data_IF_878974781315
#
_entry.id   IF_878974781315
#
_cell.length_a   1.000
_cell.length_b   1.000
_cell.length_c   1.000
_cell.angle_alpha   90.00
_cell.angle_beta   90.00
_cell.angle_gamma   90.00
#
_symmetry.space_group_name_H-M   'P 1'
#
loop_
_entity.id
_entity.type
_entity.pdbx_description
1 polymer ?
#
# COMPACT_ATOMS: atom_id res chain seq x y z
N UNK A 1 -10.45 1.23 -11.11
CA UNK A 1 -11.27 0.14 -12.13
C UNK A 1 -12.09 0.69 -12.44
N UNK A 2 -11.95 0.54 -14.28
CA UNK A 2 -13.80 1.13 -14.83
C UNK A 2 -13.90 -0.09 -15.75
N UNK A 3 -15.59 -0.25 -15.74
CA UNK A 3 -15.84 -0.97 -16.34
C UNK A 3 -16.43 0.17 -17.43
N UNK A 4 -16.05 -0.03 -18.73
CA UNK A 4 -16.37 0.48 -20.10
C UNK A 4 -17.49 -0.23 -20.98
N UNK A 5 -18.77 0.32 -21.27
CA UNK A 5 -19.67 -0.70 -21.87
C UNK A 5 -19.95 0.39 -23.46
N UNK A 6 -20.00 0.32 -24.59
CA UNK A 6 -19.99 0.49 -25.77
C UNK A 6 -20.30 -0.35 -26.56
N UNK A 7 -21.00 0.17 -27.38
CA UNK A 7 -20.95 -0.74 -28.72
C UNK A 7 -21.35 -2.45 -28.92
N UNK A 8 -22.33 -2.89 -27.44
CA UNK A 8 -22.27 -4.36 -27.34
C UNK A 8 -21.30 -4.90 -26.82
N UNK A 9 -20.19 -3.69 -26.44
CA UNK A 9 -18.55 -4.33 -26.03
C UNK A 9 -18.48 -4.00 -24.67
N UNK A 10 -17.72 -4.78 -23.65
CA UNK A 10 -17.66 -4.76 -22.47
C UNK A 10 -15.62 -4.44 -22.21
N UNK A 11 -15.40 -3.33 -21.88
CA UNK A 11 -14.12 -3.30 -21.23
C UNK A 11 -13.59 -3.08 -19.89
N UNK A 12 -12.92 -3.83 -19.17
CA UNK A 12 -12.52 -3.96 -17.64
C UNK A 12 -11.07 -2.85 -17.88
N UNK A 13 -10.96 -1.80 -17.09
CA UNK A 13 -9.89 -1.08 -17.40
C UNK A 13 -9.10 -1.18 -15.99
N UNK A 14 -8.19 -1.65 -15.10
CA UNK A 14 -8.36 -2.11 -13.62
C UNK A 14 -7.41 -0.93 -13.27
N UNK A 15 -6.57 -0.39 -13.88
CA UNK A 15 -5.85 0.60 -13.45
C UNK A 15 -4.69 -0.33 -12.27
N UNK A 16 -3.79 0.50 -11.80
CA UNK A 16 -2.96 0.35 -10.65
C UNK A 16 -4.27 -1.18 -9.49
N UNK A 17 -3.94 -1.81 -9.16
CA UNK A 17 -4.51 -2.62 -7.67
C UNK A 17 -3.81 -3.79 -6.89
N UNK A 18 -4.43 -4.34 -5.89
CA UNK A 18 -3.65 -4.88 -5.37
C UNK A 18 -5.01 -5.98 -4.52
N UNK A 19 -4.85 -7.35 -4.70
CA UNK A 19 -5.56 -8.23 -3.66
C UNK A 19 -4.95 -8.32 -1.84
N UNK A 20 -3.87 -7.90 -1.50
CA UNK A 20 -3.31 -8.09 -0.33
C UNK A 20 -3.70 -7.01 0.24
N UNK A 21 -4.27 -6.08 -0.13
CA UNK A 21 -4.77 -4.55 0.33
C UNK A 21 -5.85 -5.35 1.44
N UNK A 22 -6.69 -3.89 2.45
CA UNK A 22 -7.20 -4.52 3.74
C UNK A 22 -8.48 -5.05 2.52
N UNK A 23 -9.14 -4.47 1.51
CA UNK A 23 -10.08 -4.88 0.79
C UNK A 23 -10.07 -5.94 -0.04
N UNK A 24 -9.20 -6.13 -0.07
CA UNK A 24 -8.64 -7.22 -1.57
C UNK A 24 -9.98 -8.62 -1.20
N UNK A 25 -10.35 -8.83 -0.41
CA UNK A 25 -11.59 -9.95 -0.56
C UNK A 25 -13.14 -9.46 -1.11
N UNK A 26 -12.53 -8.19 -1.01
CA UNK A 26 -14.02 -7.53 -1.57
C UNK A 26 -13.96 -7.71 -3.19
N UNK A 27 -12.98 -7.92 -3.57
CA UNK A 27 -12.99 -8.37 -4.83
C UNK A 27 -13.71 -9.16 -5.87
N UNK A 28 -13.89 -10.12 -5.65
CA UNK A 28 -14.68 -11.44 -5.65
C UNK A 28 -15.89 -11.11 -5.85
N UNK A 29 -16.28 -10.12 -5.20
CA UNK A 29 -17.92 -9.73 -5.18
C UNK A 29 -18.09 -8.77 -6.04
N UNK A 30 -16.90 -8.05 -6.16
CA UNK A 30 -16.89 -6.76 -7.42
C UNK A 30 -17.34 -7.67 -8.45
N UNK A 31 -16.19 -8.47 -8.77
CA UNK A 31 -16.29 -8.98 -10.21
C UNK A 31 -17.39 -9.72 -10.83
N UNK A 32 -17.85 -10.84 -9.33
CA UNK A 32 -19.02 -11.43 -9.80
C UNK A 32 -19.96 -10.94 -9.82
N UNK A 33 -20.39 -9.70 -9.47
CA UNK A 33 -21.68 -9.25 -9.07
C UNK A 33 -21.85 -7.69 -9.81
N UNK A 34 -20.83 -7.48 -10.18
CA UNK A 34 -21.15 -5.82 -10.70
C UNK A 34 -19.98 -6.26 -11.90
N UNK A 35 -19.11 -6.69 -12.49
CA UNK A 35 -17.93 -6.55 -13.57
C UNK A 35 -18.40 -7.83 -14.26
N UNK A 36 -18.79 -9.11 -14.19
CA UNK A 36 -19.08 -10.26 -14.91
C UNK A 36 -17.95 -10.62 -16.00
N UNK A 37 -18.50 -11.02 -16.85
CA UNK A 37 -17.39 -11.46 -18.14
C UNK A 37 -17.67 -10.18 -18.83
N UNK A 38 -16.05 -10.04 -20.08
CA UNK A 38 -15.90 -8.86 -20.26
C UNK A 38 -15.06 -9.06 -21.48
N UNK A 39 -15.00 -8.26 -23.10
CA UNK A 39 -14.69 -8.58 -24.16
C UNK A 39 -13.21 -8.37 -23.62
N UNK A 40 -12.94 -7.29 -23.40
CA UNK A 40 -11.29 -6.80 -22.91
C UNK A 40 -11.11 -6.31 -21.56
N UNK A 41 -10.01 -6.90 -21.36
CA UNK A 41 -9.39 -6.50 -19.93
C UNK A 41 -7.82 -5.40 -20.26
N UNK A 42 -7.79 -4.52 -19.88
CA UNK A 42 -6.83 -3.40 -19.85
C UNK A 42 -6.36 -3.92 -18.18
N UNK A 43 -4.66 -4.10 -18.80
CA UNK A 43 -4.58 -4.48 -16.91
C UNK A 43 -2.89 -3.90 -16.64
N UNK A 44 -2.59 -3.78 -15.70
CA UNK A 44 -1.16 -3.77 -15.39
C UNK A 44 -0.48 -5.10 -15.43
N UNK A 45 0.76 -4.92 -14.98
CA UNK A 45 1.50 -5.84 -15.55
C UNK A 45 2.97 -5.66 -14.26
N UNK A 46 2.62 -4.93 -13.40
CA UNK A 46 4.04 -4.11 -13.25
C UNK A 46 5.00 -5.35 -12.44
N UNK A 47 4.85 -6.07 -11.96
CA UNK A 47 4.85 -7.39 -10.94
C UNK A 47 5.20 -8.60 -11.61
N UNK A 48 4.89 -8.53 -13.18
CA UNK A 48 4.80 -9.88 -13.86
C UNK A 48 6.33 -10.56 -13.85
N UNK A 49 7.06 -9.98 -13.87
CA UNK A 49 8.57 -10.32 -13.94
C UNK A 49 9.54 -10.74 -12.84
N UNK A 50 8.33 -10.25 -11.52
CA UNK A 50 8.71 -11.22 -10.05
C UNK A 50 8.86 -12.75 -9.87
N UNK A 51 9.51 -12.71 -9.20
CA UNK A 51 9.12 -14.44 -8.68
C UNK A 51 7.88 -14.48 -7.71
N UNK A 52 6.84 -15.51 -8.01
CA UNK A 52 5.79 -15.57 -7.23
C UNK A 52 6.01 -15.78 -6.16
N UNK A 53 6.29 -14.85 -5.02
CA UNK A 53 6.04 -14.81 -4.07
C UNK A 53 4.82 -14.69 -3.68
N UNK A 54 4.45 -15.20 -2.41
CA UNK A 54 2.72 -14.88 -2.22
C UNK A 54 3.08 -13.15 -1.55
N UNK A 55 2.49 -12.10 -1.80
CA UNK A 55 2.46 -10.71 -1.37
C UNK A 55 1.84 -11.17 0.09
N UNK A 56 2.55 -10.22 0.77
CA UNK A 56 2.20 -9.53 2.49
C UNK A 56 1.59 -9.17 2.59
N UNK A 57 0.22 -9.37 3.31
CA UNK A 57 -0.90 -8.47 3.46
C UNK A 57 -0.81 -7.49 4.38
N UNK A 58 -1.59 -5.99 4.49
CA UNK A 58 -1.35 -5.14 5.36
C UNK A 58 -1.86 -6.36 6.70
N UNK A 59 -2.34 -7.06 6.93
CA UNK A 59 -2.73 -7.43 7.86
C UNK A 59 -1.52 -7.94 8.67
N UNK A 60 -0.66 -8.96 7.88
CA UNK A 60 0.76 -9.57 8.67
C UNK A 60 1.73 -8.25 8.87
N UNK A 61 1.57 -7.14 7.86
CA UNK A 61 2.18 -5.84 8.67
C UNK A 61 1.94 -5.22 9.71
N UNK A 62 0.59 -5.30 10.03
CA UNK A 62 -0.09 -4.92 11.20
C UNK A 62 0.60 -6.06 12.39
N UNK A 63 0.23 -7.04 12.25
CA UNK A 63 0.97 -8.34 13.11
C UNK A 63 2.27 -7.73 13.63
N UNK A 64 3.45 -7.83 12.15
CA UNK A 64 4.97 -7.30 12.46
C UNK A 64 5.15 -6.16 13.26
N UNK A 65 4.36 -5.28 13.12
CA UNK A 65 4.31 -4.16 13.93
C UNK A 65 3.83 -4.09 15.49
N UNK A 66 3.00 -5.29 15.47
CA UNK A 66 2.66 -5.11 17.06
C UNK A 66 3.77 -5.58 17.46
N UNK A 67 4.58 -6.70 16.70
CA UNK A 67 5.87 -7.35 17.48
C UNK A 67 6.92 -6.73 17.73
N UNK A 68 7.23 -5.19 17.08
CA UNK A 68 7.82 -4.19 17.12
C UNK A 68 7.36 -3.16 18.41
N UNK A 69 5.99 -2.94 18.40
CA UNK A 69 5.56 -2.23 19.64
C UNK A 69 6.16 -2.98 20.77
N UNK A 70 6.23 -4.32 21.09
CA UNK A 70 6.65 -4.63 22.46
C UNK A 70 8.13 -5.14 22.63
N UNK A 71 8.93 -5.09 21.08
CA UNK A 71 10.17 -5.05 21.61
C UNK A 71 10.97 -3.83 21.54
N UNK A 72 10.34 -2.79 21.13
CA UNK A 72 10.76 -1.36 21.05
C UNK A 72 10.23 -0.34 21.83
N UNK A 73 10.33 0.63 22.52
CA UNK A 73 9.87 1.84 23.32
C UNK A 73 9.36 2.89 22.11
N UNK A 74 10.00 2.98 21.22
CA UNK A 74 9.78 4.01 20.13
C UNK A 74 9.86 3.30 19.02
N UNK A 75 9.02 3.10 18.18
CA UNK A 75 8.29 2.66 16.60
C UNK A 75 7.80 4.10 15.54
N UNK A 76 9.44 4.34 14.65
CA UNK A 76 8.78 5.52 13.78
C UNK A 76 8.69 4.80 12.09
N UNK A 77 7.42 4.77 11.97
CA UNK A 77 7.25 4.83 10.09
C UNK A 77 7.26 5.32 9.44
N UNK A 78 8.11 5.19 8.44
CA UNK A 78 8.16 5.70 7.19
C UNK A 78 7.09 4.93 6.01
N UNK A 79 6.30 5.97 5.93
CA UNK A 79 5.41 5.59 4.74
C UNK A 79 4.93 6.32 3.82
N UNK A 80 4.32 6.18 2.84
CA UNK A 80 4.04 7.19 1.93
C UNK A 80 2.65 7.78 2.49
N UNK A 81 2.25 8.79 2.88
CA UNK A 81 0.77 9.55 3.43
C UNK A 81 -0.32 9.25 2.48
N UNK A 82 -0.10 8.61 1.25
CA UNK A 82 -1.69 8.43 0.50
C UNK A 82 -1.65 6.91 0.74
N UNK A 83 -0.67 6.07 1.33
CA UNK A 83 -1.04 4.43 1.66
C UNK A 83 -2.17 4.35 2.56
N UNK A 84 -3.09 5.20 2.45
CA UNK A 84 -4.29 5.20 4.00
C UNK A 84 -4.64 3.62 4.32
N UNK A 85 -4.17 2.73 3.74
CA UNK A 85 -4.94 1.22 3.92
C UNK A 85 -3.38 1.36 5.15
N UNK A 86 -2.20 1.22 4.93
CA UNK A 86 -0.82 1.33 5.49
C UNK A 86 -1.02 2.02 6.98
N UNK A 87 -2.04 3.49 6.84
CA UNK A 87 -1.90 4.10 8.36
C UNK A 87 -3.01 3.76 8.90
N UNK A 88 -4.26 3.30 8.57
CA UNK A 88 -5.20 3.01 9.17
C UNK A 88 -5.15 1.68 10.03
N UNK A 89 -3.94 0.50 9.56
CA UNK A 89 -3.58 -1.06 9.95
C UNK A 89 -2.71 -0.89 11.02
N UNK A 90 -1.89 0.24 10.47
CA UNK A 90 -0.42 0.30 11.38
C UNK A 90 -0.93 1.11 13.27
N UNK A 91 -1.88 2.17 12.64
CA UNK A 91 -2.32 2.92 14.16
C UNK A 91 -2.94 1.85 14.70
N UNK A 92 -4.11 1.28 14.51
CA UNK A 92 -4.91 -0.11 15.14
C UNK A 92 -3.88 -0.88 15.85
N UNK A 93 -2.72 -1.32 15.57
CA UNK A 93 -1.65 -1.87 16.07
C UNK A 93 -1.21 -1.69 17.21
N UNK A 94 -1.45 -0.30 17.35
CA UNK A 94 -0.73 0.89 18.51
C UNK A 94 -1.64 0.21 20.00
N UNK A 95 -1.16 -0.03 20.81
CA UNK A 95 -2.01 -0.57 21.94
C UNK A 95 -2.40 0.20 22.82
N UNK A 96 -3.59 -0.15 23.76
CA UNK A 96 -4.39 1.29 24.59
C UNK A 96 -3.08 1.66 25.20
N UNK A 97 -2.92 3.09 26.20
CA UNK A 97 -2.11 3.26 26.55
C UNK A 97 -0.59 4.24 26.13
N UNK A 98 -0.32 3.74 24.92
CA UNK A 98 0.50 4.22 23.81
C UNK A 98 0.24 5.33 23.39
N UNK A 99 1.10 6.03 22.85
CA UNK A 99 0.65 6.86 21.96
C UNK A 99 0.87 6.64 20.16
N UNK A 100 0.04 6.93 19.75
CA UNK A 100 0.23 6.79 17.44
C UNK A 100 0.05 8.66 17.51
N UNK A 101 1.30 8.93 16.47
CA UNK A 101 1.35 9.98 16.27
C UNK A 101 1.39 10.85 14.79
N UNK A 102 1.24 11.22 14.60
CA UNK A 102 1.55 11.71 13.02
C UNK A 102 1.29 13.15 12.34
N UNK A 103 1.55 13.91 11.61
CA UNK A 103 1.65 15.01 11.08
C UNK A 103 0.30 15.70 11.14
N UNK A 104 -0.20 17.39 11.15
CA UNK A 104 -1.42 17.30 10.69
C UNK A 104 -2.14 17.08 9.30
N UNK A 105 -0.48 17.03 8.10
CA UNK A 105 -1.21 16.38 6.80
C UNK A 105 -1.72 14.96 6.62
N UNK A 106 -0.99 14.36 7.52
CA UNK A 106 -1.57 12.84 7.51
C UNK A 106 -2.66 12.81 8.29
N UNK A 107 -3.31 13.70 9.69
CA UNK A 107 -4.24 13.37 10.05
C UNK A 107 -5.72 13.75 9.23
N UNK A 108 -5.51 14.85 8.51
CA UNK A 108 -6.58 15.21 7.89
C UNK A 108 -6.52 14.14 6.35
N UNK A 109 -5.68 13.94 5.93
CA UNK A 109 -5.84 12.78 5.00
C UNK A 109 -6.25 11.64 5.88
N UNK A 110 -6.53 10.89 6.77
CA UNK A 110 -6.98 9.95 7.27
C UNK A 110 -8.53 10.41 7.79
N UNK A 111 -8.42 11.92 8.40
CA UNK A 111 -10.23 11.98 8.65
C UNK A 111 -11.08 12.57 7.40
N UNK A 112 -10.54 12.79 6.27
CA UNK A 112 -11.36 12.58 5.29
C UNK A 112 -11.40 11.43 4.61
N UNK A 113 -10.58 10.71 4.62
CA UNK A 113 -10.95 9.37 4.40
C UNK A 113 -12.05 8.20 5.35
N UNK A 114 -12.10 9.12 6.80
CA UNK A 114 -12.69 7.99 8.08
C UNK A 114 -14.27 8.92 7.69
N UNK A 115 -14.10 9.86 7.14
CA UNK A 115 -15.17 10.75 7.49
C UNK A 115 -16.03 10.43 5.86
N UNK A 116 -15.46 9.51 5.14
CA UNK A 116 -16.15 8.98 4.09
C UNK A 116 -16.78 7.75 4.17
N UNK A 117 -15.36 6.91 4.08
CA UNK A 117 -15.52 5.63 4.32
C UNK A 117 -15.90 4.82 5.83
N UNK A 118 -15.99 4.98 6.78
CA UNK A 118 -16.51 4.81 7.86
C UNK A 118 -17.77 4.15 7.97
N UNK A 119 -18.97 4.94 7.64
CA UNK A 119 -20.40 4.33 7.17
C UNK A 119 -19.89 3.03 6.44
N UNK A 120 -19.38 1.99 5.76
CA UNK A 120 -19.07 1.57 4.86
C UNK A 120 -18.50 0.06 5.51
N UNK A 121 -17.57 1.02 6.40
CA UNK A 121 -16.35 -0.45 6.87
C UNK A 121 -15.52 0.18 8.17
N UNK A 122 -15.88 -0.22 9.02
CA UNK A 122 -15.39 -0.03 10.31
C UNK A 122 -13.97 0.32 10.76
N UNK A 123 -13.14 -0.53 9.44
CA UNK A 123 -11.94 -0.51 9.26
C UNK A 123 -11.59 1.00 9.11
N UNK A 124 -12.57 1.85 8.16
CA UNK A 124 -11.82 3.12 8.29
C UNK A 124 -12.81 4.20 9.39
N UNK A 125 -12.75 3.77 10.61
CA UNK A 125 -13.16 4.71 11.75
C UNK A 125 -11.44 5.41 12.24
N UNK A 126 -11.95 6.54 12.70
CA UNK A 126 -10.89 7.79 12.74
C UNK A 126 -10.01 6.51 13.51
N UNK A 127 -9.19 6.42 13.45
CA UNK A 127 -8.10 5.92 14.96
C UNK A 127 -7.71 7.18 15.67
N UNK A 128 -7.03 6.89 16.70
CA UNK A 128 -7.06 7.96 17.55
C UNK A 128 -5.49 8.43 17.31
N UNK A 129 -5.15 9.40 16.62
CA UNK A 129 -4.61 9.95 16.52
C UNK A 129 -3.71 11.40 16.67
N UNK A 130 -2.19 11.94 17.50
CA UNK A 130 -2.30 12.59 17.80
C UNK A 130 -1.23 13.36 16.90
N UNK A 131 -0.70 14.53 17.18
CA UNK A 131 0.30 15.70 16.40
C UNK A 131 1.08 16.01 17.10
N UNK A 132 2.45 15.97 16.97
CA UNK A 132 3.63 16.57 17.38
C UNK A 132 3.19 17.71 17.98
N UNK A 133 3.81 17.95 19.60
CA UNK A 133 3.11 19.31 20.42
C UNK A 133 4.21 18.68 21.66
N UNK A 134 4.56 19.52 22.25
CA UNK A 134 5.40 19.32 23.65
C UNK A 134 5.12 18.21 24.44
N UNK A 135 3.36 18.44 24.94
CA UNK A 135 2.64 17.69 26.06
C UNK A 135 2.42 16.14 25.32
N UNK A 136 1.86 16.43 24.09
CA UNK A 136 2.15 14.77 23.66
C UNK A 136 3.67 14.08 23.10
N UNK A 137 4.98 14.95 22.86
CA UNK A 137 6.15 14.39 22.54
C UNK A 137 6.49 13.73 24.30
N UNK A 138 6.18 14.57 25.23
CA UNK A 138 6.13 14.41 26.63
C UNK A 138 6.15 13.01 26.98
N UNK A 139 4.22 12.95 26.86
CA UNK A 139 3.85 11.76 27.25
C UNK A 139 4.33 10.48 26.41
N UNK A 140 4.73 10.50 24.79
CA UNK A 140 5.38 9.70 24.16
C UNK A 140 6.82 8.82 24.48
N UNK A 141 7.60 9.78 25.01
CA UNK A 141 8.83 10.05 25.80
C UNK A 141 8.81 9.34 26.98
N UNK A 142 7.42 9.02 27.56
CA UNK A 142 7.23 8.05 28.92
C UNK A 142 6.71 6.96 28.15
N UNK A 143 5.64 6.94 27.96
CA UNK A 143 4.54 5.36 27.01
C UNK A 143 5.63 4.89 26.07
N UNK A 144 5.50 5.41 25.77
CA UNK A 144 6.33 5.08 23.71
C UNK A 144 5.05 5.01 22.89
N UNK A 145 5.19 4.34 21.54
CA UNK A 145 4.25 4.32 21.03
C UNK A 145 5.17 4.10 19.60
N UNK A 146 4.17 4.39 18.65
CA UNK A 146 4.25 4.82 17.11
C UNK A 146 4.26 5.70 16.58
N UNK A 147 5.01 6.37 16.14
CA UNK A 147 4.92 7.65 15.01
C UNK A 147 5.03 7.55 13.33
N UNK A 148 4.20 7.99 12.99
CA UNK A 148 4.06 7.88 11.35
C UNK A 148 5.21 9.23 10.83
N UNK A 149 5.80 8.98 10.33
CA UNK A 149 7.35 10.03 10.19
C UNK A 149 7.71 10.35 8.44
N UNK A 150 7.95 11.66 8.15
CA UNK A 150 8.49 11.50 6.37
C UNK A 150 10.10 12.07 6.86
N UNK A 151 10.30 12.14 5.52
CA UNK A 151 11.85 12.35 5.70
C UNK A 151 12.08 13.87 5.36
N UNK A 152 12.07 14.75 6.39
CA UNK A 152 12.60 16.35 6.52
C UNK A 152 13.09 16.63 7.84
N UNK A 153 13.54 17.96 7.99
CA UNK A 153 14.35 18.41 9.20
C UNK A 153 13.35 18.16 10.54
N UNK A 154 12.17 18.57 10.51
CA UNK A 154 11.15 18.41 11.76
C UNK A 154 11.05 17.30 12.31
N UNK A 155 11.05 15.80 11.71
CA UNK A 155 11.15 14.61 12.01
C UNK A 155 12.22 14.22 12.23
N UNK A 156 13.21 14.74 11.67
CA UNK A 156 14.89 14.54 11.93
C UNK A 156 15.22 14.60 13.71
N UNK A 157 15.04 16.23 13.90
CA UNK A 157 14.27 16.79 14.82
C UNK A 157 13.67 15.92 16.06
N UNK A 158 12.81 15.49 15.91
CA UNK A 158 12.24 15.05 17.03
C UNK A 158 12.52 13.63 17.21
N UNK A 159 13.08 12.58 16.51
CA UNK A 159 13.55 11.52 16.18
C UNK A 159 14.72 11.25 17.36
N UNK A 160 16.22 12.49 16.84
CA UNK A 160 17.11 12.83 17.83
C UNK A 160 16.87 12.98 19.17
N UNK A 161 15.41 13.08 19.50
CA UNK A 161 14.92 13.41 21.17
C UNK A 161 14.76 12.48 22.05
N UNK A 162 14.41 10.87 21.53
CA UNK A 162 14.69 9.27 21.88
C UNK A 162 15.62 8.86 21.76
N UNK A 163 15.77 7.86 22.75
CA UNK A 163 16.89 6.63 22.99
C UNK A 163 16.66 5.78 21.79
N UNK A 164 17.88 6.00 21.06
CA UNK A 164 18.62 5.22 19.75
C UNK A 164 18.62 3.81 20.06
N UNK A 165 18.41 3.46 21.46
CA UNK A 165 18.71 1.65 21.96
C UNK A 165 17.05 1.10 21.88
N UNK A 166 16.37 2.06 22.09
CA UNK A 166 14.56 1.80 22.35
C UNK A 166 14.26 1.98 21.24
N UNK A 167 14.57 2.82 20.21
CA UNK A 167 13.87 3.23 18.63
C UNK A 167 13.75 2.08 17.93
N UNK A 168 13.13 2.18 16.53
CA UNK A 168 13.81 1.64 15.63
C UNK A 168 12.45 2.12 14.53
N UNK A 169 13.43 2.42 13.53
CA UNK A 169 12.62 3.13 12.22
C UNK A 169 12.37 2.37 11.13
N UNK A 170 10.61 1.91 10.83
CA UNK A 170 10.15 1.16 10.37
C UNK A 170 9.81 1.49 8.20
N UNK A 171 10.65 1.09 7.64
CA UNK A 171 11.08 1.70 5.92
C UNK A 171 9.60 0.67 5.15
N UNK A 172 8.59 1.44 5.37
CA UNK A 172 7.37 1.19 4.51
C UNK A 172 7.29 1.81 3.15
N UNK A 173 8.08 1.89 1.81
CA UNK A 173 8.01 2.17 1.03
C UNK A 173 8.77 1.52 0.13
N UNK A 174 8.36 1.73 -1.63
CA UNK A 174 9.29 1.18 -2.17
C UNK A 174 10.81 1.45 -2.05
N UNK A 175 11.58 0.24 -2.17
CA UNK A 175 12.81 -0.34 -1.97
C UNK A 175 13.79 1.00 -3.18
N UNK A 176 12.81 1.03 -4.46
CA UNK A 176 14.04 1.75 -5.27
C UNK A 176 13.51 3.47 -5.19
N UNK A 177 12.67 4.14 -4.13
CA UNK A 177 13.32 5.26 -3.53
C UNK A 177 14.50 5.29 -2.78
N UNK A 178 14.68 4.40 -1.72
CA UNK A 178 16.20 4.17 -1.06
C UNK A 178 17.52 4.14 -1.66
N UNK A 179 17.55 3.53 -2.97
CA UNK A 179 18.46 2.98 -3.57
C UNK A 179 19.16 3.95 -4.64
N UNK A 180 17.70 4.85 -4.84
CA UNK A 180 18.36 6.31 -5.87
C UNK A 180 19.28 6.72 -5.37
N UNK A 181 20.40 7.07 -6.31
CA UNK A 181 21.58 8.12 -6.27
C UNK A 181 21.63 9.49 -4.98
N UNK A 182 20.56 10.04 -4.80
CA UNK A 182 20.36 11.25 -4.68
C UNK A 182 19.55 11.17 -2.89
N UNK A 183 19.36 9.60 -2.86
CA UNK A 183 17.77 9.88 -1.75
C UNK A 183 18.65 10.06 -0.09
N UNK A 184 17.83 11.20 0.49
CA UNK A 184 18.03 11.61 1.72
C UNK A 184 17.37 10.29 2.77
N UNK A 185 17.04 8.96 1.92
CA UNK A 185 16.42 7.80 3.15
C UNK A 185 17.46 7.18 4.17
N UNK A 186 18.76 6.86 2.84
CA UNK A 186 19.70 6.03 3.92
C UNK A 186 19.78 6.81 5.34
N UNK A 187 20.07 7.59 4.97
CA UNK A 187 20.62 8.71 6.47
C UNK A 187 19.69 9.03 7.48
N UNK A 188 18.24 9.24 6.92
CA UNK A 188 17.17 9.52 7.82
C UNK A 188 16.86 7.67 8.27
N UNK A 189 17.18 6.85 7.79
CA UNK A 189 16.73 5.44 8.30
C UNK A 189 18.12 4.99 9.36
N UNK A 190 19.07 5.73 9.34
CA UNK A 190 19.90 5.68 10.41
C UNK A 190 19.58 6.38 11.72
N UNK A 191 18.73 7.56 11.65
CA UNK A 191 18.47 7.93 13.13
C UNK A 191 18.42 7.23 14.16
N UNK A 192 17.95 5.80 13.82
CA UNK A 192 17.47 5.19 15.03
C UNK A 192 18.81 4.20 15.84
N UNK A 193 19.50 4.14 14.60
CA UNK A 193 20.61 3.03 14.58
C UNK A 193 20.22 1.39 14.00
N UNK A 194 18.75 1.39 14.31
CA UNK A 194 17.83 0.12 13.91
C UNK A 194 16.97 0.14 12.83
N UNK A 195 16.91 -0.10 11.77
CA UNK A 195 15.70 -0.60 11.05
C UNK A 195 15.60 -1.36 10.38
N UNK A 196 14.18 -1.57 9.75
CA UNK A 196 13.53 -2.98 9.48
C UNK A 196 12.65 -2.44 8.44
N UNK A 197 12.73 -3.62 7.35
CA UNK A 197 11.84 -3.28 5.78
C UNK A 197 9.98 -3.85 6.49
N UNK A 198 9.55 -2.75 6.31
CA UNK A 198 7.84 -3.25 6.88
C UNK A 198 7.04 -2.72 5.21
N UNK A 199 7.18 -3.14 3.99
CA UNK A 199 6.31 -3.35 3.01
C UNK A 199 5.94 -4.39 2.50
N UNK A 200 4.85 -3.68 1.65
CA UNK A 200 4.14 -5.03 0.15
C UNK A 200 3.79 -3.93 -0.70
N UNK A 201 4.13 -4.31 -2.18
CA UNK A 201 3.66 -3.94 -3.25
C UNK A 201 2.36 -3.21 -3.18
N UNK A 202 2.92 -2.07 -3.70
CA UNK A 202 1.38 -1.62 -4.16
C UNK A 202 0.35 -2.10 -5.28
N UNK A 203 1.30 -2.82 -5.89
CA UNK A 203 0.30 -3.93 -7.35
C UNK A 203 -0.11 -5.06 -7.19
N UNK A 204 -0.48 -5.68 -7.92
CA UNK A 204 -0.89 -7.10 -7.72
C UNK A 204 -0.17 -7.79 -8.13
N UNK A 205 -0.10 -8.67 -7.52
CA UNK A 205 1.11 -9.94 -7.68
C UNK A 205 0.46 -10.78 -8.95
N UNK A 206 1.36 -11.52 -9.74
CA UNK A 206 0.79 -12.76 -10.69
C UNK A 206 -0.36 -13.30 -10.34
N UNK A 207 -0.28 -14.19 -9.27
CA UNK A 207 -1.71 -14.78 -8.67
C UNK A 207 -2.92 -14.16 -9.22
N UNK A 208 -2.70 -12.36 -8.18
CA UNK A 208 -3.76 -11.81 -8.57
C UNK A 208 -4.35 -11.19 -9.79
N UNK A 209 -3.55 -11.19 -10.55
CA UNK A 209 -3.50 -10.75 -12.33
C UNK A 209 -4.16 -11.87 -12.91
N UNK A 210 -3.87 -13.04 -12.80
CA UNK A 210 -4.23 -14.18 -13.30
C UNK A 210 -5.54 -14.60 -12.51
N UNK A 211 -6.19 -14.68 -11.19
CA UNK A 211 -7.04 -14.10 -10.49
C UNK A 211 -8.43 -13.18 -11.31
N UNK A 212 -7.70 -12.15 -10.92
CA UNK A 212 -8.78 -11.40 -11.53
C UNK A 212 -9.43 -11.58 -13.10
N UNK A 213 -8.54 -12.04 -14.09
CA UNK A 213 -8.20 -12.38 -15.73
C UNK A 213 -9.16 -13.61 -15.66
N UNK A 214 -9.26 -14.86 -15.07
CA UNK A 214 -10.23 -15.75 -15.17
C UNK A 214 -11.32 -15.34 -14.60
N UNK A 215 -11.42 -14.61 -13.89
CA UNK A 215 -13.15 -14.14 -13.12
C UNK A 215 -13.82 -13.36 -14.47
N UNK A 216 -13.05 -12.04 -14.86
CA UNK A 216 -13.46 -11.48 -16.16
C UNK A 216 -13.52 -12.40 -17.29
N UNK A 217 -12.74 -13.12 -17.71
CA UNK A 217 -13.04 -14.03 -18.69
C UNK A 217 -12.77 -13.56 -19.95
N UNK A 218 -11.85 -12.63 -20.21
CA UNK A 218 -12.15 -11.75 -21.29
C UNK A 218 -11.47 -12.70 -22.89
N UNK A 219 -11.97 -12.16 -23.58
CA UNK A 219 -11.25 -12.64 -24.77
C UNK A 219 -9.52 -12.68 -25.22
N UNK A 220 -9.74 -10.72 -24.83
CA UNK A 220 -8.56 -9.96 -25.20
C UNK A 220 -7.66 -9.44 -23.72
N UNK A 221 -6.48 -9.78 -23.40
CA UNK A 221 -5.66 -9.05 -22.69
C UNK A 221 -4.96 -8.10 -23.21
N UNK A 222 -5.21 -6.80 -22.49
CA UNK A 222 -3.94 -5.59 -23.24
C UNK A 222 -2.88 -5.29 -21.61
N UNK A 223 -1.76 -5.37 -21.54
CA UNK A 223 -1.00 -5.36 -20.46
C UNK A 223 -0.54 -3.58 -20.93
N UNK A 224 -0.42 -3.01 -19.23
CA UNK A 224 0.25 -1.86 -19.55
C UNK A 224 1.02 -2.08 -18.42
N UNK A 225 1.90 -0.74 -17.95
CA UNK A 225 2.58 -0.65 -17.05
C UNK A 225 3.06 -1.70 -16.54
N UNK A 226 4.25 -2.03 -17.26
CA UNK A 226 5.05 -3.27 -17.15
C UNK A 226 6.60 -2.98 -17.83
N UNK A 227 7.10 -3.42 -17.02
CA UNK A 227 8.89 -3.73 -18.17
C UNK A 227 8.92 -5.21 -18.96
N UNK A 228 7.97 -6.17 -18.69
CA UNK A 228 8.01 -7.38 -19.28
C UNK A 228 6.85 -7.94 -19.69
N UNK A 229 6.17 -7.07 -21.09
CA UNK A 229 4.48 -7.21 -21.49
C UNK A 229 4.26 -8.91 -21.87
N UNK A 230 5.87 -9.31 -22.78
CA UNK A 230 5.69 -10.73 -23.22
C UNK A 230 5.21 -11.75 -22.04
N UNK A 231 5.82 -11.54 -20.57
CA UNK A 231 5.49 -12.73 -19.78
C UNK A 231 3.23 -12.42 -19.09
N UNK A 232 2.68 -11.52 -19.68
CA UNK A 232 1.60 -11.54 -19.74
C UNK A 232 1.32 -12.87 -20.76
N UNK A 233 1.65 -12.79 -21.92
CA UNK A 233 1.39 -14.08 -22.53
C UNK A 233 1.51 -15.58 -21.59
N UNK A 234 2.52 -15.84 -21.03
CA UNK A 234 2.47 -16.84 -19.95
C UNK A 234 1.86 -16.70 -19.17
N UNK A 235 0.86 -16.14 -18.41
CA UNK A 235 0.19 -15.73 -16.94
C UNK A 235 -1.13 -15.57 -17.45
N UNK A 236 -1.26 -15.30 -19.15
CA UNK A 236 -2.89 -15.55 -19.55
C UNK A 236 -3.21 -16.88 -20.96
N UNK A 237 -2.49 -17.99 -20.49
CA UNK A 237 -2.55 -19.01 -21.36
C UNK A 237 -3.84 -19.38 -22.30
N UNK A 238 -5.01 -19.20 -21.82
CA UNK A 238 -5.87 -19.32 -22.66
C UNK A 238 -6.63 -18.11 -23.11
N UNK A 239 -6.32 -16.88 -23.15
CA UNK A 239 -6.38 -15.58 -23.90
C UNK A 239 -5.68 -15.06 -24.56
N UNK A 240 -6.10 -14.01 -25.74
CA UNK A 240 -5.16 -13.22 -26.61
C UNK A 240 -5.17 -12.30 -26.17
N UNK A 241 -3.37 -12.29 -26.12
CA UNK A 241 -2.52 -11.28 -25.41
C UNK A 241 -2.03 -9.92 -26.10
N UNK A 242 -2.51 -8.96 -26.27
CA UNK A 242 -2.41 -7.57 -27.61
C UNK A 242 -1.17 -6.92 -26.69
N UNK A 243 -0.22 -6.41 -27.23
CA UNK A 243 0.19 -5.57 -26.69
C UNK A 243 0.81 -4.48 -27.64
N UNK A 244 0.11 -3.62 -27.17
CA UNK A 244 -0.13 -2.07 -27.85
C UNK A 244 1.38 -0.95 -27.76
N UNK A 245 1.22 -0.55 -28.94
CA UNK A 245 2.78 0.24 -28.62
C UNK A 245 1.57 1.92 -28.42
N UNK A 246 2.52 2.58 -27.90
CA UNK A 246 2.06 4.38 -27.65
C UNK A 246 1.30 4.90 -29.11
N UNK A 247 -0.08 5.10 -29.04
CA UNK A 247 -1.25 5.68 -30.41
C UNK A 247 -1.48 4.65 -31.45
N UNK A 248 -1.31 3.52 -31.02
CA UNK A 248 -1.80 2.27 -31.71
C UNK A 248 -3.38 1.95 -30.80
N UNK A 249 -4.28 1.39 -32.05
CA UNK A 249 -6.01 1.43 -31.52
C UNK A 249 -6.12 0.15 -31.94
N UNK A 250 -6.81 -0.42 -31.36
CA UNK A 250 -7.19 -1.97 -31.92
C UNK A 250 -9.08 -1.67 -31.49
N UNK A 251 -9.23 -1.72 -32.78
CA UNK A 251 -10.81 -1.88 -33.12
C UNK A 251 -11.44 -3.59 -32.74
N UNK A 252 -12.53 -3.23 -32.03
CA UNK A 252 -13.24 -4.27 -30.80
C UNK A 252 -14.62 -4.90 -31.56
#
# INVERSE_FOLDING_TARGET
>A
MFLIEADGKRVLYTGDFRLHGVRGKVMDKILDRRIGKVDVVVTEGTTVSRSEHKAVTEWELQKRVKAYLRQYKYVFVLCATTNLDRIFALARAVPRGKYCICDEYQKTLVKVVSDHWSSLSTFYEMPKLNTPGSCILQGFQERGGLMFVRVNRQFERIIRQFDPQQSILLYSMWDGYRTKPDSNIPEFLSLTGTWAELHTSGHASPNDLRHVIEKAAPEIVIPMHTDAPQKMQTLCQNRKVILLKDREELLL
#
